data_IF_698621770102
#
_entry.id   IF_698621770102
#
_cell.length_a   1.000
_cell.length_b   1.000
_cell.length_c   1.000
_cell.angle_alpha   90.00
_cell.angle_beta   90.00
_cell.angle_gamma   90.00
#
_symmetry.space_group_name_H-M   'P 1'
#
loop_
_entity.id
_entity.type
_entity.pdbx_description
1 polymer ?
#
# COMPACT_ATOMS: atom_id res chain seq x y z
N UNK A 1 -6.11 4.34 -5.54
CA UNK A 1 -5.40 3.54 -4.42
C UNK A 1 -6.24 3.01 -3.46
N UNK A 2 -5.46 1.79 -3.48
CA UNK A 2 -6.03 0.74 -2.51
C UNK A 2 -4.92 0.31 -1.14
N UNK A 3 -5.84 0.79 -0.07
CA UNK A 3 -5.02 0.80 1.31
C UNK A 3 -5.60 -0.68 2.01
N UNK A 4 -4.86 -1.45 1.94
CA UNK A 4 -5.09 -2.74 2.68
C UNK A 4 -4.45 -2.76 4.03
N UNK A 5 -5.40 -3.09 5.23
CA UNK A 5 -5.30 -2.90 6.71
C UNK A 5 -5.90 -3.92 7.37
N UNK A 6 -5.75 -4.35 8.69
CA UNK A 6 -6.71 -4.99 9.31
C UNK A 6 -7.30 -4.25 10.26
N UNK A 7 -5.81 -3.30 10.67
CA UNK A 7 -6.29 -2.32 12.16
C UNK A 7 -7.39 -0.99 10.96
N UNK A 8 -8.80 -1.07 11.67
CA UNK A 8 -9.32 0.17 11.14
C UNK A 8 -8.89 1.36 11.35
N UNK A 9 -8.46 1.18 12.70
CA UNK A 9 -7.89 3.00 12.75
C UNK A 9 -7.18 3.76 11.76
N UNK A 10 -5.59 2.21 11.74
CA UNK A 10 -4.70 2.57 10.62
C UNK A 10 -5.09 3.11 9.73
N UNK A 11 -6.16 1.93 9.12
CA UNK A 11 -6.83 1.86 6.93
C UNK A 11 -7.31 3.50 7.05
N UNK A 12 -8.06 3.68 8.42
CA UNK A 12 -9.02 4.95 8.17
C UNK A 12 -8.02 6.36 8.51
N UNK A 13 -6.88 6.44 8.68
CA UNK A 13 -6.26 7.37 8.95
C UNK A 13 -5.05 7.63 7.98
N UNK A 14 -4.94 6.60 6.91
CA UNK A 14 -3.99 6.05 6.29
C UNK A 14 -4.74 6.85 4.64
N UNK A 15 -6.12 6.56 4.37
CA UNK A 15 -7.06 6.56 3.82
C UNK A 15 -7.49 8.43 3.90
N UNK A 16 -7.72 8.99 4.87
CA UNK A 16 -7.99 10.27 5.15
C UNK A 16 -6.95 10.78 4.75
N UNK A 17 -5.69 10.74 4.95
CA UNK A 17 -4.67 11.18 4.62
C UNK A 17 -4.01 11.36 3.20
N UNK A 18 -4.28 10.56 2.40
CA UNK A 18 -4.28 9.88 0.83
C UNK A 18 -5.25 10.80 0.18
N UNK A 19 -6.63 11.23 1.32
CA UNK A 19 -7.78 11.61 -0.24
C UNK A 19 -7.46 13.37 0.40
N UNK A 20 -7.04 13.62 1.50
CA UNK A 20 -6.75 14.72 1.16
C UNK A 20 -5.48 15.68 0.42
N UNK A 21 -4.70 14.52 0.06
CA UNK A 21 -3.71 14.83 -1.04
C UNK A 21 -4.39 15.05 -2.66
N UNK A 22 -5.73 14.77 -2.42
CA UNK A 22 -6.61 14.42 -3.89
C UNK A 22 -6.60 13.30 -4.52
N UNK A 23 -6.31 12.32 -3.76
CA UNK A 23 -6.27 10.65 -4.17
C UNK A 23 -7.27 10.15 -4.38
N UNK A 24 -8.03 9.47 -4.70
CA UNK A 24 -8.47 8.77 -4.84
C UNK A 24 -8.57 7.36 -3.70
N UNK A 25 -9.43 6.68 -3.53
CA UNK A 25 -8.92 5.87 -1.89
C UNK A 25 -10.03 4.75 -1.89
N UNK A 26 -9.51 3.35 -2.12
CA UNK A 26 -10.35 2.55 -1.64
C UNK A 26 -9.73 1.67 -0.73
N UNK A 27 -10.42 1.41 0.37
CA UNK A 27 -10.15 0.03 1.24
C UNK A 27 -10.20 -0.97 0.99
N UNK A 28 -9.55 -1.87 1.88
CA UNK A 28 -9.93 -3.32 2.12
C UNK A 28 -9.30 -3.82 3.87
N UNK A 29 -10.31 -4.45 4.34
CA UNK A 29 -9.88 -5.20 5.13
C UNK A 29 -9.12 -6.21 5.98
N UNK A 30 -8.52 -7.10 4.64
CA UNK A 30 -7.83 -8.31 4.70
C UNK A 30 -7.05 -8.24 3.49
N UNK A 31 -6.65 -9.30 3.24
CA UNK A 31 -5.73 -9.15 2.25
C UNK A 31 -6.83 -10.30 0.75
N UNK A 32 -7.60 -10.93 1.78
CA UNK A 32 -8.73 -11.67 0.62
C UNK A 32 -9.30 -10.58 -0.53
N UNK A 33 -10.15 -9.74 0.56
CA UNK A 33 -10.45 -8.12 0.44
C UNK A 33 -9.67 -7.12 -0.80
N UNK A 34 -8.41 -7.23 -0.46
CA UNK A 34 -7.44 -6.13 -1.15
C UNK A 34 -7.34 -7.27 -2.56
N UNK A 35 -7.01 -8.08 -2.74
CA UNK A 35 -6.96 -9.15 -3.91
C UNK A 35 -8.15 -8.91 -4.83
N UNK A 36 -9.09 -9.09 -4.27
CA UNK A 36 -10.64 -8.82 -4.84
C UNK A 36 -10.72 -6.92 -5.79
N UNK A 37 -10.25 -6.65 -4.10
CA UNK A 37 -10.63 -4.88 -5.22
C UNK A 37 -8.92 -4.34 -6.14
N UNK A 38 -8.28 -5.45 -5.88
CA UNK A 38 -6.94 -5.12 -6.95
C UNK A 38 -7.76 -5.91 -8.25
N UNK A 39 -8.14 -6.80 -8.31
CA UNK A 39 -8.60 -7.23 -9.67
C UNK A 39 -9.54 -6.49 -10.33
N UNK A 40 -10.38 -6.12 -9.74
CA UNK A 40 -11.84 -4.89 -9.73
C UNK A 40 -11.49 -4.07 -10.35
N UNK A 41 -10.71 -3.24 -9.30
CA UNK A 41 -10.39 -1.63 -9.78
C UNK A 41 -9.23 -1.49 -10.32
N UNK A 42 -8.04 -2.09 -10.00
CA UNK A 42 -7.01 -2.05 -10.81
C UNK A 42 -6.46 -0.90 -10.64
N UNK A 43 -6.03 -0.81 -9.49
CA UNK A 43 -5.29 0.71 -8.80
C UNK A 43 -3.96 0.78 -8.70
N UNK A 44 -3.88 2.24 -8.74
CA UNK A 44 -2.54 2.49 -9.48
C UNK A 44 -1.15 1.90 -8.32
N UNK A 45 -1.86 2.52 -6.84
CA UNK A 45 -0.75 1.53 -6.35
C UNK A 45 -1.70 1.55 -4.92
N UNK A 46 -1.04 0.24 -4.35
CA UNK A 46 -1.35 -0.69 -3.08
C UNK A 46 -0.68 -0.32 -2.11
N UNK A 47 -1.41 -0.22 -0.96
CA UNK A 47 -0.53 0.22 0.78
C UNK A 47 -0.94 -1.04 1.04
N UNK A 48 -0.08 -2.38 1.49
CA UNK A 48 0.03 -3.36 1.83
C UNK A 48 0.24 -3.76 3.92
N UNK A 49 -0.46 -3.64 4.53
CA UNK A 49 -0.39 -4.31 5.90
C UNK A 49 0.85 -5.95 5.52
N UNK A 50 1.57 -6.09 6.07
CA UNK A 50 1.56 -7.28 5.95
C UNK A 50 1.46 -8.53 6.74
N UNK A 51 1.03 -8.06 8.24
CA UNK A 51 0.76 -8.62 8.91
C UNK A 51 -0.63 -8.86 9.49
N UNK A 52 -1.00 -9.78 8.57
CA UNK A 52 -3.10 -9.79 8.65
C UNK A 52 -3.50 -11.05 8.87
N UNK A 53 -4.83 -11.50 9.48
CA UNK A 53 -5.18 -12.91 9.88
C UNK A 53 -5.64 -13.41 8.80
N UNK A 54 -5.28 -14.28 8.30
CA UNK A 54 -6.56 -15.41 6.72
C UNK A 54 -5.53 -15.18 5.90
N UNK A 55 -5.68 -14.74 4.52
CA UNK A 55 -4.83 -14.39 3.44
C UNK A 55 -4.19 -13.25 4.14
N UNK A 56 -2.92 -13.07 4.52
CA UNK A 56 -2.03 -12.34 4.77
C UNK A 56 -1.40 -11.30 3.50
N UNK A 57 -0.57 -10.24 4.50
CA UNK A 57 0.11 -8.97 3.41
C UNK A 57 0.99 -10.18 2.45
N UNK A 58 1.86 -11.17 2.79
CA UNK A 58 2.80 -11.97 1.99
C UNK A 58 2.03 -12.41 1.07
N UNK A 59 1.20 -13.34 1.49
CA UNK A 59 0.26 -14.07 0.53
C UNK A 59 -0.23 -13.18 -0.61
N UNK A 60 -1.05 -12.00 -0.40
CA UNK A 60 -1.27 -11.42 -1.12
C UNK A 60 -0.40 -10.88 -1.95
N UNK A 61 0.69 -10.15 -1.89
CA UNK A 61 1.88 -9.61 -2.41
C UNK A 61 2.05 -11.05 -3.35
N UNK A 62 2.16 -12.08 -2.86
CA UNK A 62 2.99 -13.25 -3.92
C UNK A 62 2.02 -13.48 -5.18
N UNK A 63 0.44 -13.47 -4.44
CA UNK A 63 -0.58 -14.00 -5.59
C UNK A 63 -0.59 -12.62 -6.43
N UNK A 64 -0.32 -11.19 -6.12
CA UNK A 64 -0.61 -10.06 -6.98
C UNK A 64 0.53 -9.71 -7.88
N UNK A 65 1.96 -10.26 -7.34
CA UNK A 65 3.06 -10.40 -8.45
C UNK A 65 3.06 -11.78 -9.56
N UNK A 66 2.08 -12.81 -9.06
CA UNK A 66 1.97 -13.84 -9.81
C UNK A 66 1.19 -14.09 -11.51
N UNK A 67 0.24 -12.77 -10.85
CA UNK A 67 -0.73 -12.27 -11.78
C UNK A 67 -0.19 -11.69 -13.38
N UNK A 68 -0.68 -12.06 -13.99
CA UNK A 68 -0.09 -11.09 -15.18
C UNK A 68 -0.91 -9.42 -15.22
N UNK A 69 -2.36 -9.94 -14.53
CA UNK A 69 -3.12 -8.80 -14.51
C UNK A 69 -2.83 -8.13 -13.68
N UNK A 70 -2.34 -8.47 -12.51
CA UNK A 70 -2.05 -7.03 -11.15
C UNK A 70 -0.19 -7.01 -10.79
N UNK A 71 0.37 -7.56 -11.53
CA UNK A 71 1.69 -7.44 -11.27
C UNK A 71 2.76 -6.43 -11.50
N UNK A 72 2.16 -5.51 -12.23
CA UNK A 72 2.66 -4.07 -12.71
C UNK A 72 1.92 -2.96 -11.40
N UNK A 73 0.81 -3.39 -11.01
CA UNK A 73 0.44 -2.62 -9.51
C UNK A 73 1.76 -2.18 -8.50
N UNK A 74 2.19 -0.57 -8.47
CA UNK A 74 3.19 -0.83 -7.40
C UNK A 74 2.31 -1.24 -6.30
N UNK A 75 3.64 -1.93 -4.72
CA UNK A 75 3.03 -1.96 -3.41
C UNK A 75 4.01 -1.40 -2.54
N UNK A 76 3.56 -0.51 -1.61
CA UNK A 76 4.15 -0.45 -0.57
C UNK A 76 3.93 -0.58 0.84
N UNK A 77 4.69 -1.60 1.22
CA UNK A 77 4.70 -2.67 2.14
C UNK A 77 4.78 -2.08 3.60
N UNK A 78 3.85 -2.61 4.32
CA UNK A 78 3.96 -1.21 5.60
C UNK A 78 3.91 -2.63 6.61
N UNK A 79 4.74 -2.61 7.73
CA UNK A 79 4.59 -3.58 8.51
C UNK A 79 5.15 -2.96 10.25
N UNK A 80 4.63 -3.91 11.01
CA UNK A 80 5.24 -3.56 12.75
C UNK A 80 6.55 -4.23 12.58
N UNK A 81 6.94 -4.81 11.79
CA UNK A 81 8.25 -6.02 11.69
C UNK A 81 9.61 -5.23 11.35
N UNK A 82 10.09 -4.80 11.91
CA UNK A 82 11.78 -4.05 11.37
C UNK A 82 12.24 -4.93 9.86
N UNK A 83 12.47 -5.97 10.25
CA UNK A 83 13.25 -6.95 10.07
C UNK A 83 12.82 -7.59 8.51
N UNK A 84 11.72 -7.25 8.15
CA UNK A 84 10.37 -7.80 7.07
C UNK A 84 11.53 -7.30 5.86
N UNK A 85 11.94 -5.73 5.71
CA UNK A 85 12.34 -4.86 4.43
C UNK A 85 12.92 -5.53 3.57
N UNK A 86 14.12 -6.44 3.65
CA UNK A 86 14.32 -6.87 2.24
C UNK A 86 13.79 -8.35 1.87
N UNK A 87 13.02 -8.99 3.16
CA UNK A 87 12.52 -9.82 2.32
C UNK A 87 10.96 -9.71 1.44
N UNK A 88 10.39 -8.22 1.86
CA UNK A 88 9.38 -7.73 1.38
C UNK A 88 9.87 -6.83 0.14
N UNK A 89 10.70 -6.35 -0.42
CA UNK A 89 11.28 -6.28 -1.58
C UNK A 89 11.78 -7.60 -2.34
N UNK A 90 12.04 -8.31 -1.94
CA UNK A 90 12.58 -9.62 -2.47
C UNK A 90 11.04 -10.07 -3.11
N UNK A 91 10.04 -9.70 -2.32
CA UNK A 91 8.80 -10.62 -2.27
C UNK A 91 8.28 -9.88 -3.60
N UNK A 92 8.34 -8.76 -3.84
CA UNK A 92 7.80 -8.03 -5.12
C UNK A 92 7.10 -6.39 -4.79
N UNK A 93 7.56 -6.33 -3.54
CA UNK A 93 7.30 -4.87 -2.91
C UNK A 93 7.80 -3.78 -3.88
N UNK A 94 7.49 -2.53 -3.94
CA UNK A 94 8.35 -1.44 -4.15
C UNK A 94 9.05 -0.38 -3.24
N UNK A 95 8.15 -0.55 -1.98
CA UNK A 95 8.85 0.30 -1.37
C UNK A 95 8.14 -0.73 0.14
N UNK A 96 8.85 -0.01 1.14
CA UNK A 96 8.85 -0.67 3.02
C UNK A 96 8.76 0.44 3.71
N UNK A 97 8.03 0.29 4.29
CA UNK A 97 7.58 1.28 5.56
C UNK A 97 7.53 0.38 7.06
N UNK A 98 7.84 1.13 8.09
CA UNK A 98 7.69 -0.02 9.16
C UNK A 98 6.79 0.78 10.11
N UNK A 99 6.00 0.37 10.94
CA UNK A 99 4.92 0.51 11.57
C UNK A 99 5.25 1.33 13.40
N UNK A 100 4.86 2.46 13.39
CA UNK A 100 3.72 3.15 13.07
C UNK A 100 4.58 4.15 12.11
N UNK A 101 3.83 4.45 11.34
CA UNK A 101 3.85 4.79 9.93
C UNK A 101 3.40 6.42 10.13
N UNK A 102 4.16 7.64 9.66
CA UNK A 102 3.73 8.64 9.98
C UNK A 102 3.13 8.87 8.05
N UNK A 103 1.58 9.04 7.85
CA UNK A 103 1.17 9.71 6.62
C UNK A 103 1.75 10.14 6.20
N UNK A 104 2.92 10.64 6.37
CA UNK A 104 3.21 12.17 5.20
C UNK A 104 4.64 11.77 4.62
N UNK A 105 5.35 10.06 6.01
CA UNK A 105 6.06 9.59 4.61
C UNK A 105 5.81 8.52 3.85
N UNK A 106 4.24 8.14 4.60
CA UNK A 106 3.29 7.11 3.39
C UNK A 106 3.10 7.89 2.04
N UNK A 107 2.71 9.26 1.97
CA UNK A 107 2.28 9.86 0.91
C UNK A 107 3.75 10.29 0.01
N UNK A 108 4.93 10.49 0.75
CA UNK A 108 6.02 10.86 -0.20
C UNK A 108 6.69 9.51 -0.65
N UNK A 109 6.43 7.87 -0.30
CA UNK A 109 6.66 7.22 -1.24
C UNK A 109 5.46 6.69 -1.89
N UNK A 110 4.37 7.10 -1.94
CA UNK A 110 3.17 6.77 -3.27
C UNK A 110 3.88 7.61 -4.25
N UNK A 111 3.86 8.84 -3.82
CA UNK A 111 4.14 9.97 -4.67
C UNK A 111 5.46 9.56 -5.60
N UNK A 112 6.23 9.33 -5.15
CA UNK A 112 7.58 9.01 -5.66
C UNK A 112 7.24 7.64 -6.64
N UNK A 113 6.44 6.43 -6.46
CA UNK A 113 6.24 5.64 -7.07
C UNK A 113 5.03 6.14 -8.52
N UNK A 114 4.13 6.85 -8.27
CA UNK A 114 3.76 7.40 -9.13
C UNK A 114 3.92 8.36 -10.06
N UNK A 115 5.40 8.87 -10.01
CA UNK A 115 6.03 9.76 -10.53
C UNK A 115 4.91 11.15 -10.50
N UNK A 116 4.54 11.40 -9.45
CA UNK A 116 4.05 12.74 -8.57
C UNK A 116 4.86 13.85 -8.33
N UNK A 117 4.98 15.38 -8.46
CA UNK A 117 5.49 16.03 -7.95
C UNK A 117 5.23 16.11 -6.65
N UNK A 118 6.33 16.79 -5.83
CA UNK A 118 6.06 17.22 -4.39
C UNK A 118 5.28 18.44 -4.38
N UNK A 119 3.96 18.16 -3.49
CA UNK A 119 3.06 18.77 -3.47
C UNK A 119 3.53 20.87 -2.74
N UNK A 120 4.41 20.20 -1.77
CA UNK A 120 5.53 21.26 -0.91
C UNK A 120 6.17 22.40 -2.05
N UNK A 121 6.50 22.15 -3.04
CA UNK A 121 7.70 22.34 -4.25
C UNK A 121 6.69 22.98 -5.11
N UNK A 122 5.76 22.78 -5.26
CA UNK A 122 5.25 23.40 -7.04
C UNK A 122 4.69 25.00 -6.04
N UNK A 123 4.99 25.33 -4.19
CA UNK A 123 4.60 26.46 -3.69
C UNK A 123 5.73 27.60 -4.16
N UNK A 124 7.18 26.78 -3.86
CA UNK A 124 7.75 27.81 -3.87
C UNK A 124 8.24 28.82 -4.82
#
# INVERSE_FOLDING_TARGET
>A
MLVVDDDADARTIYAMSLRAKGCEVFTAKDGREGLEKANGLWPDVIVMDLAMPGVDGWEAIRRLNESSWTREIPIVAVSAVPHSRQTALAAGCDAYLTKPCDPQILWSQVRALLGLPDSGSELG
#
